data_IF_646585453652
#
_entry.id   IF_646585453652
#
_cell.length_a   1.000
_cell.length_b   1.000
_cell.length_c   1.000
_cell.angle_alpha   90.00
_cell.angle_beta   90.00
_cell.angle_gamma   90.00
#
_symmetry.space_group_name_H-M   'P 1'
#
loop_
_entity.id
_entity.type
_entity.pdbx_description
1 polymer ?
#
# COMPACT_ATOMS: atom_id res chain seq x y z
N UNK A 1 -56.52 10.79 -42.96
CA UNK A 1 -56.21 11.51 -41.56
C UNK A 1 -56.06 10.91 -40.09
N UNK A 2 -56.55 10.83 -39.77
CA UNK A 2 -56.33 9.73 -38.24
C UNK A 2 -54.51 9.14 -38.34
N UNK A 3 -54.27 8.15 -39.94
CA UNK A 3 -52.93 7.49 -39.63
C UNK A 3 -52.00 9.13 -39.88
N UNK A 4 -52.11 9.51 -40.23
CA UNK A 4 -51.35 11.11 -40.64
C UNK A 4 -51.15 11.90 -39.16
N UNK A 5 -51.95 11.73 -37.99
CA UNK A 5 -52.11 12.74 -36.95
C UNK A 5 -51.06 11.81 -36.24
N UNK A 6 -51.02 10.40 -36.35
CA UNK A 6 -50.48 9.08 -35.62
C UNK A 6 -48.96 9.45 -35.74
N UNK A 7 -48.69 9.53 -36.95
CA UNK A 7 -47.29 9.50 -37.60
C UNK A 7 -46.45 11.48 -37.27
N UNK A 8 -47.00 12.23 -37.10
CA UNK A 8 -46.64 13.19 -36.33
C UNK A 8 -46.35 13.15 -35.03
N UNK A 9 -47.26 12.70 -34.26
CA UNK A 9 -47.18 12.83 -32.87
C UNK A 9 -45.66 11.37 -32.68
N UNK A 10 -45.72 10.59 -33.10
CA UNK A 10 -44.67 9.80 -33.01
C UNK A 10 -43.39 10.73 -33.40
N UNK A 11 -43.61 11.01 -34.48
CA UNK A 11 -42.02 12.19 -34.74
C UNK A 11 -42.37 13.47 -33.77
N UNK A 12 -43.17 13.77 -32.98
CA UNK A 12 -42.80 14.83 -31.74
C UNK A 12 -42.15 14.04 -30.72
N UNK A 13 -42.65 13.02 -30.34
CA UNK A 13 -41.55 12.10 -29.19
C UNK A 13 -40.32 11.89 -29.38
N UNK A 14 -39.86 11.60 -30.36
CA UNK A 14 -38.38 11.60 -30.22
C UNK A 14 -37.76 13.12 -30.75
N UNK A 15 -37.98 13.99 -30.72
CA UNK A 15 -37.62 15.67 -30.52
C UNK A 15 -37.16 15.45 -29.46
N UNK A 16 -37.65 15.22 -27.85
CA UNK A 16 -37.98 15.22 -26.78
C UNK A 16 -36.81 15.20 -26.01
N UNK A 17 -35.84 14.49 -26.57
CA UNK A 17 -34.12 13.78 -26.14
C UNK A 17 -33.20 14.55 -26.73
N UNK A 18 -33.23 15.65 -27.45
CA UNK A 18 -32.45 16.29 -27.86
C UNK A 18 -31.97 17.79 -27.29
N UNK A 19 -32.32 18.07 -26.24
CA UNK A 19 -32.02 18.91 -25.63
C UNK A 19 -31.53 18.46 -24.28
N UNK A 20 -30.96 18.03 -23.91
CA UNK A 20 -29.70 17.90 -22.53
C UNK A 20 -28.66 19.24 -23.01
N UNK A 21 -29.20 20.35 -21.66
CA UNK A 21 -28.42 20.97 -21.47
C UNK A 21 -26.97 20.74 -21.77
N UNK A 22 -26.36 20.99 -22.12
CA UNK A 22 -24.47 20.44 -22.15
C UNK A 22 -24.63 20.54 -20.86
N UNK A 23 -24.61 19.17 -19.77
CA UNK A 23 -24.54 19.30 -18.07
C UNK A 23 -22.35 19.97 -18.19
N UNK A 24 -23.02 21.51 -17.58
CA UNK A 24 -21.57 21.64 -16.73
C UNK A 24 -21.33 21.15 -15.61
N UNK A 25 -20.43 20.09 -15.66
CA UNK A 25 -19.81 19.39 -15.14
C UNK A 25 -18.42 20.18 -14.03
N UNK A 26 -19.17 20.28 -13.02
CA UNK A 26 -18.18 21.56 -12.25
C UNK A 26 -16.61 21.24 -12.29
N UNK A 27 -15.80 21.59 -12.39
CA UNK A 27 -14.64 21.16 -12.41
C UNK A 27 -14.19 20.43 -10.98
N UNK A 28 -13.48 19.22 -10.84
CA UNK A 28 -13.73 18.61 -9.78
C UNK A 28 -12.26 19.61 -9.44
N UNK A 29 -11.98 19.44 -7.88
CA UNK A 29 -11.15 20.42 -7.39
C UNK A 29 -9.88 19.13 -7.70
N UNK A 30 -8.75 19.50 -7.93
CA UNK A 30 -7.69 18.89 -7.59
C UNK A 30 -6.83 18.65 -6.48
N UNK A 31 -7.71 17.90 -6.28
CA UNK A 31 -7.45 17.36 -4.28
C UNK A 31 -6.09 16.91 -3.70
N UNK A 32 -5.48 16.32 -4.84
CA UNK A 32 -4.40 15.38 -4.75
C UNK A 32 -3.10 16.18 -5.29
N UNK A 33 -3.50 17.42 -6.19
CA UNK A 33 -2.15 17.83 -7.03
C UNK A 33 -1.96 17.33 -8.24
N UNK A 34 -2.10 15.99 -9.34
CA UNK A 34 -2.39 15.87 -10.15
C UNK A 34 -2.84 16.38 -11.70
N UNK A 35 -3.85 17.31 -11.00
CA UNK A 35 -4.20 18.05 -12.70
C UNK A 35 -3.44 19.20 -13.17
N UNK A 36 -3.07 20.05 -11.92
CA UNK A 36 -2.69 21.41 -12.13
C UNK A 36 -0.91 21.40 -11.51
N UNK A 37 0.27 21.69 -12.24
CA UNK A 37 1.15 22.09 -11.50
C UNK A 37 1.51 23.38 -10.82
N UNK A 38 2.10 23.02 -9.61
CA UNK A 38 2.80 24.02 -9.11
C UNK A 38 4.32 24.03 -8.83
N UNK A 39 5.04 24.57 -10.34
CA UNK A 39 6.07 24.88 -9.73
C UNK A 39 7.11 25.52 -8.56
N UNK A 40 6.22 26.54 -8.25
CA UNK A 40 6.57 27.15 -6.67
C UNK A 40 6.53 26.34 -5.24
N UNK A 41 5.99 25.02 -5.56
CA UNK A 41 6.11 24.13 -4.12
C UNK A 41 6.39 22.83 -4.42
N UNK A 42 7.75 22.59 -4.31
CA UNK A 42 8.55 21.77 -4.83
C UNK A 42 7.56 19.87 -4.75
N UNK A 43 7.09 19.85 -3.57
CA UNK A 43 6.23 18.89 -3.00
C UNK A 43 5.08 18.79 -4.23
N UNK A 44 4.15 19.64 -4.31
CA UNK A 44 3.62 19.57 -5.72
C UNK A 44 3.38 19.01 -6.79
N UNK A 45 4.87 19.78 -7.62
CA UNK A 45 5.88 19.57 -8.34
C UNK A 45 5.81 18.67 -9.12
N UNK A 46 6.47 17.91 -7.56
CA UNK A 46 6.94 16.16 -7.99
C UNK A 46 6.07 15.61 -8.05
N UNK A 47 4.76 15.65 -7.01
CA UNK A 47 3.29 14.79 -7.18
C UNK A 47 3.06 15.02 -8.47
N UNK A 48 3.13 16.02 -9.19
CA UNK A 48 2.44 16.19 -10.47
C UNK A 48 3.03 15.48 -11.47
N UNK A 49 4.39 15.55 -11.48
CA UNK A 49 5.43 14.70 -12.41
C UNK A 49 5.19 13.74 -12.09
N UNK A 50 5.66 12.95 -11.23
CA UNK A 50 4.90 11.45 -10.76
C UNK A 50 4.42 10.82 -11.12
N UNK A 51 2.93 11.40 -11.28
CA UNK A 51 1.85 10.98 -11.50
C UNK A 51 1.48 10.87 -13.52
N UNK A 52 2.20 12.13 -13.63
CA UNK A 52 2.17 12.39 -14.85
C UNK A 52 3.53 11.00 -15.78
N UNK A 53 4.14 10.59 -15.07
CA UNK A 53 5.47 9.58 -15.13
C UNK A 53 4.43 8.04 -15.22
N UNK A 54 3.87 7.95 -14.11
CA UNK A 54 3.54 6.91 -13.74
C UNK A 54 2.11 6.61 -13.54
N UNK A 55 0.92 7.35 -13.61
CA UNK A 55 -0.17 7.40 -13.64
C UNK A 55 -0.80 6.56 -11.83
N UNK A 56 0.31 7.07 -11.12
CA UNK A 56 0.22 6.98 -9.47
C UNK A 56 -0.18 8.13 -8.58
N UNK A 57 -0.95 8.03 -7.83
CA UNK A 57 -1.43 9.10 -7.26
C UNK A 57 -0.83 9.42 -5.93
N UNK A 58 0.73 9.95 -5.41
CA UNK A 58 0.80 9.93 -4.08
C UNK A 58 0.09 11.08 -3.24
N UNK A 59 -0.28 10.56 -1.78
CA UNK A 59 -1.77 11.07 -1.04
C UNK A 59 -1.11 11.42 0.68
N UNK A 60 -0.36 12.83 0.21
CA UNK A 60 -0.08 12.89 1.56
C UNK A 60 -0.96 13.51 2.89
N UNK A 61 -2.06 13.55 2.34
CA UNK A 61 -2.85 14.15 3.36
C UNK A 61 -4.33 12.84 3.41
N UNK A 62 -3.96 11.56 3.55
CA UNK A 62 -5.34 10.30 3.36
C UNK A 62 -6.55 10.94 4.49
N UNK A 63 -7.28 10.37 4.08
CA UNK A 63 -8.66 10.30 4.67
C UNK A 63 -9.22 9.28 4.22
N UNK A 64 -10.55 8.49 5.47
CA UNK A 64 -10.72 7.23 5.18
C UNK A 64 -11.29 6.88 3.66
N UNK A 65 -11.65 8.00 3.28
CA UNK A 65 -12.44 7.28 1.74
C UNK A 65 -11.17 7.17 1.25
N UNK A 66 -9.95 7.37 1.32
CA UNK A 66 -8.57 6.89 0.53
C UNK A 66 -8.36 6.09 0.58
N UNK A 67 -8.08 5.22 1.78
CA UNK A 67 -8.24 3.44 1.78
C UNK A 67 -9.13 3.02 2.16
N UNK A 68 -10.50 3.41 2.78
CA UNK A 68 -11.51 2.52 3.27
C UNK A 68 -12.39 2.20 1.38
N UNK A 69 -12.51 1.27 0.32
CA UNK A 69 -12.86 1.45 -0.49
C UNK A 69 -14.22 0.52 -0.70
N UNK A 70 -15.07 -0.19 0.91
CA UNK A 70 -16.16 -0.27 1.01
C UNK A 70 -16.74 0.32 2.60
N UNK A 71 -17.43 1.34 2.58
CA UNK A 71 -18.13 1.18 3.41
C UNK A 71 -19.01 0.63 4.57
N UNK A 72 -19.03 -0.66 4.30
CA UNK A 72 -19.57 -1.85 4.74
C UNK A 72 -18.62 -3.13 5.22
N UNK A 73 -17.24 -3.05 5.05
CA UNK A 73 -16.39 -3.71 5.80
C UNK A 73 -15.06 -2.85 6.41
N UNK A 74 -15.44 -2.74 7.62
CA UNK A 74 -14.43 -2.46 8.72
C UNK A 74 -13.51 -3.65 8.38
N UNK A 75 -11.57 -2.88 7.39
CA UNK A 75 -11.11 -4.46 7.64
C UNK A 75 -10.14 -3.65 8.67
N UNK A 76 -9.71 -3.16 9.77
CA UNK A 76 -9.38 -2.67 10.64
C UNK A 76 -8.10 -1.68 10.37
N UNK A 77 -7.90 -1.37 9.44
CA UNK A 77 -6.86 -0.28 8.61
C UNK A 77 -7.60 0.86 9.09
N UNK A 78 -6.10 1.40 9.71
CA UNK A 78 -6.17 3.17 9.96
C UNK A 78 -4.82 3.68 10.11
N UNK A 79 -5.16 4.61 9.02
CA UNK A 79 -4.19 5.26 8.54
C UNK A 79 -4.32 6.79 9.21
N UNK A 80 -3.30 7.40 9.84
CA UNK A 80 -3.28 8.55 10.07
C UNK A 80 -2.11 9.39 9.35
N UNK A 81 -2.70 10.70 8.59
CA UNK A 81 -1.65 11.40 8.03
C UNK A 81 -0.85 11.95 8.30
N UNK A 82 0.63 12.13 8.06
CA UNK A 82 1.56 13.36 8.56
C UNK A 82 1.43 14.20 8.87
N UNK A 83 2.49 14.59 9.80
CA UNK A 83 1.74 16.14 10.14
C UNK A 83 1.76 17.62 8.63
N UNK A 84 1.19 18.04 8.13
CA UNK A 84 1.35 18.86 6.97
C UNK A 84 2.09 20.30 6.79
N UNK A 85 3.06 19.92 7.25
CA UNK A 85 4.44 20.98 7.86
C UNK A 85 5.04 20.42 6.31
N UNK A 86 5.31 21.56 5.43
CA UNK A 86 6.10 21.34 4.11
C UNK A 86 7.36 20.78 4.58
N UNK A 87 8.23 20.59 5.30
CA UNK A 87 9.22 19.85 5.71
C UNK A 87 9.32 18.16 5.50
N UNK A 88 7.79 18.30 6.39
CA UNK A 88 7.72 16.45 6.73
C UNK A 88 7.37 16.02 5.73
N UNK A 89 6.18 16.71 4.87
CA UNK A 89 6.11 15.70 3.79
C UNK A 89 6.65 15.74 2.83
N UNK A 90 7.90 16.93 2.35
CA UNK A 90 8.83 16.76 1.10
C UNK A 90 9.98 15.32 1.74
N UNK A 91 10.18 15.42 3.13
CA UNK A 91 11.12 14.71 3.82
C UNK A 91 10.62 13.03 3.74
N UNK A 92 9.14 13.04 3.53
CA UNK A 92 8.38 11.61 3.33
C UNK A 92 8.48 10.98 1.73
N UNK A 93 8.45 12.63 1.40
CA UNK A 93 8.35 12.04 -0.84
C UNK A 93 9.74 11.71 -0.83
N UNK A 94 11.21 12.03 -0.29
CA UNK A 94 12.49 11.74 -0.40
C UNK A 94 12.65 10.17 0.34
N UNK A 95 12.02 9.78 1.84
CA UNK A 95 12.29 8.51 1.74
C UNK A 95 11.48 7.92 1.28
N UNK A 96 10.39 8.05 0.45
CA UNK A 96 9.64 6.35 -0.50
C UNK A 96 10.72 6.83 -1.21
N UNK A 97 10.86 7.52 -2.07
CA UNK A 97 12.06 7.56 -3.33
C UNK A 97 13.29 6.49 -2.83
N UNK A 98 14.29 6.72 -1.65
CA UNK A 98 15.08 5.94 -1.33
C UNK A 98 14.36 4.28 -0.77
N UNK A 99 13.29 4.24 0.00
CA UNK A 99 12.83 3.06 0.59
C UNK A 99 12.39 2.16 -0.91
N UNK A 100 11.78 2.61 -1.70
CA UNK A 100 11.03 1.93 -3.43
C UNK A 100 11.50 2.38 -4.19
N UNK A 101 10.90 3.64 -4.54
CA UNK A 101 11.30 3.86 -5.98
C UNK A 101 12.64 4.05 -6.56
N UNK A 102 13.42 3.84 -5.96
CA UNK A 102 14.92 3.80 -6.61
C UNK A 102 15.72 3.02 -6.44
N UNK A 103 15.31 1.89 -6.09
CA UNK A 103 15.26 0.50 -6.01
C UNK A 103 14.92 -0.56 -7.45
N UNK A 104 14.13 0.27 -8.59
CA UNK A 104 13.73 -0.12 -9.32
C UNK A 104 13.45 0.96 -10.50
N UNK A 105 13.60 -0.28 -11.87
CA UNK A 105 13.58 0.68 -13.49
C UNK A 105 12.50 1.37 -13.58
N UNK A 106 12.61 2.54 -14.25
CA UNK A 106 11.40 3.40 -14.42
C UNK A 106 10.24 2.38 -15.44
N UNK A 107 10.60 1.35 -16.00
CA UNK A 107 9.93 0.57 -16.98
C UNK A 107 9.28 -0.06 -16.10
N UNK A 108 9.87 -0.81 -15.12
CA UNK A 108 9.23 -1.71 -13.62
C UNK A 108 7.86 -1.24 -13.16
N UNK A 109 8.44 0.14 -12.68
CA UNK A 109 7.62 1.09 -12.13
C UNK A 109 5.80 1.27 -12.59
N UNK A 110 6.40 1.87 -14.22
CA UNK A 110 5.37 2.09 -14.84
C UNK A 110 4.15 0.96 -14.80
N UNK A 111 4.95 -0.32 -14.55
CA UNK A 111 3.60 -1.06 -14.85
C UNK A 111 3.15 -1.89 -13.84
N UNK A 112 3.77 -1.41 -12.70
CA UNK A 112 3.76 -2.83 -11.30
C UNK A 112 3.35 -1.44 -10.36
N UNK A 113 3.65 -0.22 -10.13
CA UNK A 113 3.02 0.67 -9.00
C UNK A 113 1.21 0.46 -9.06
N UNK A 114 0.92 0.69 -7.57
CA UNK A 114 -0.55 0.83 -7.68
C UNK A 114 -0.99 2.14 -8.17
N UNK A 115 -2.44 1.86 -7.89
CA UNK A 115 -2.93 3.40 -8.65
C UNK A 115 -2.95 4.38 -7.48
N UNK A 116 -1.77 4.31 -6.04
CA UNK A 116 -1.94 5.32 -5.18
C UNK A 116 -0.68 4.59 -4.33
N UNK A 117 0.05 5.84 -4.16
CA UNK A 117 0.80 5.77 -2.31
C UNK A 117 0.47 6.56 -1.84
N UNK A 118 0.04 6.23 -0.37
CA UNK A 118 0.03 7.22 0.88
C UNK A 118 1.25 6.99 1.64
N UNK A 119 1.55 8.28 2.03
CA UNK A 119 2.28 8.69 3.15
C UNK A 119 1.44 8.63 4.60
N UNK A 120 1.78 8.24 5.23
CA UNK A 120 1.42 7.70 6.67
C UNK A 120 2.22 8.04 7.26
N UNK A 121 1.37 9.08 8.67
CA UNK A 121 2.51 8.84 10.29
C UNK A 121 2.82 7.54 10.24
N UNK A 122 1.54 6.96 10.83
CA UNK A 122 1.39 5.81 11.43
C UNK A 122 0.91 4.93 10.43
N UNK A 123 0.45 3.81 9.80
CA UNK A 123 -0.69 2.48 9.34
C UNK A 123 -0.43 1.82 10.66
N UNK A 124 -1.48 1.03 10.72
CA UNK A 124 -2.21 -0.05 11.86
C UNK A 124 -3.19 -0.88 11.33
N UNK A 125 -3.22 -1.76 11.86
CA UNK A 125 -4.10 -2.96 11.77
C UNK A 125 -4.76 -3.12 13.43
N UNK A 126 -6.31 -3.01 13.33
CA UNK A 126 -6.99 -3.42 14.45
C UNK A 126 -7.65 -4.43 14.47
N UNK A 127 -7.25 -5.72 15.27
CA UNK A 127 -8.07 -7.28 14.73
C UNK A 127 -7.85 -7.73 16.04
N UNK A 128 -9.04 -8.20 16.31
CA UNK A 128 -9.80 -9.18 17.15
C UNK A 128 -9.30 -8.22 18.52
N UNK A 129 -8.89 -7.11 18.85
CA UNK A 129 -8.74 -6.38 20.25
C UNK A 129 -6.90 -5.92 20.41
N UNK A 130 -6.75 -6.33 19.66
CA UNK A 130 -4.77 -6.05 19.18
C UNK A 130 -4.80 -5.21 18.39
N UNK A 131 -3.78 -4.17 18.48
CA UNK A 131 -3.15 -3.29 17.76
C UNK A 131 -1.51 -3.66 16.86
N UNK A 132 -1.79 -3.83 15.53
CA UNK A 132 -0.71 -3.67 15.02
C UNK A 132 -0.11 -2.58 14.04
N UNK A 133 1.04 -2.00 14.75
CA UNK A 133 1.65 -0.96 13.72
C UNK A 133 2.64 -1.53 12.97
N UNK A 134 2.41 -0.81 11.76
CA UNK A 134 3.27 -1.43 10.01
C UNK A 134 3.93 -0.14 9.49
N UNK A 135 5.02 -0.68 9.07
CA UNK A 135 6.14 -0.12 8.11
C UNK A 135 5.38 0.18 7.04
N UNK A 136 4.79 -0.64 6.26
CA UNK A 136 4.23 -1.02 5.27
C UNK A 136 2.82 -1.51 5.08
N UNK A 137 2.08 -1.24 4.05
CA UNK A 137 0.88 -2.14 4.29
C UNK A 137 0.07 -1.65 2.28
N UNK A 138 -0.09 -3.04 1.59
CA UNK A 138 -0.54 -3.01 0.52
C UNK A 138 -1.81 -3.19 0.40
N UNK A 139 -3.02 -2.83 -0.62
CA UNK A 139 -4.07 -3.48 -0.72
C UNK A 139 -4.06 -3.35 -1.98
N UNK A 140 -5.12 -3.67 -2.84
CA UNK A 140 -5.94 -3.88 -4.36
C UNK A 140 -5.49 -2.12 -4.99
N UNK A 141 -5.44 -1.60 -4.39
CA UNK A 141 -5.77 0.02 -4.99
C UNK A 141 -4.76 0.75 -4.68
N UNK A 142 -3.78 0.31 -3.02
CA UNK A 142 -2.68 1.40 -2.62
C UNK A 142 -1.68 0.45 -2.17
N UNK A 143 -0.87 1.75 -1.87
CA UNK A 143 0.29 1.45 -0.81
C UNK A 143 -0.05 2.33 0.16
N UNK A 144 0.18 2.08 1.50
CA UNK A 144 0.37 2.80 2.19
C UNK A 144 1.50 2.57 3.21
N UNK A 145 2.68 3.59 3.05
CA UNK A 145 4.28 3.68 3.86
C UNK A 145 4.14 4.55 5.37
N UNK A 146 4.19 4.17 6.14
CA UNK A 146 4.31 4.59 7.27
C UNK A 146 5.89 5.11 7.94
N UNK A 147 5.62 5.91 9.03
CA UNK A 147 6.84 5.94 9.99
C UNK A 147 6.92 7.66 8.99
N UNK A 148 6.13 8.34 8.16
CA UNK A 148 6.22 10.10 7.55
C UNK A 148 6.12 10.55 8.79
N UNK A 149 7.63 11.16 9.77
CA UNK A 149 7.13 12.24 10.88
C UNK A 149 8.27 12.73 10.59
N UNK A 150 8.58 13.54 11.46
CA UNK A 150 9.51 14.97 11.65
C UNK A 150 10.85 14.04 12.14
N UNK A 151 10.85 12.82 12.52
CA UNK A 151 11.80 11.73 12.85
C UNK A 151 12.35 11.16 11.99
N UNK A 152 12.87 11.33 11.21
CA UNK A 152 12.79 10.48 9.78
C UNK A 152 14.14 11.31 9.47
N UNK A 153 14.41 12.71 9.77
CA UNK A 153 16.13 12.83 9.65
C UNK A 153 16.96 12.89 10.53
N UNK A 154 16.54 11.84 12.02
CA UNK A 154 16.78 11.03 13.28
C UNK A 154 17.54 9.75 13.07
N UNK A 155 16.57 9.51 11.89
CA UNK A 155 16.43 7.75 11.94
C UNK A 155 17.82 6.97 11.65
N UNK A 156 17.76 6.21 12.28
CA UNK A 156 19.19 5.12 12.89
C UNK A 156 18.75 4.55 11.22
N UNK A 157 20.36 4.38 10.56
CA UNK A 157 20.74 3.32 9.49
C UNK A 157 20.26 1.77 9.71
N UNK A 158 20.32 1.22 10.82
CA UNK A 158 19.39 0.39 11.10
C UNK A 158 18.17 0.13 11.10
N UNK A 159 17.37 0.97 11.58
CA UNK A 159 15.82 1.63 11.40
C UNK A 159 15.43 1.86 10.04
N UNK A 160 16.27 2.50 9.13
CA UNK A 160 16.00 2.59 7.99
C UNK A 160 15.85 1.35 6.79
N UNK A 161 17.13 0.42 7.26
CA UNK A 161 17.55 -0.88 6.42
C UNK A 161 16.33 -1.40 7.07
N UNK A 162 16.01 -1.60 8.16
CA UNK A 162 14.43 -2.75 8.66
C UNK A 162 13.61 -1.80 8.01
N UNK A 163 12.94 -0.81 8.05
CA UNK A 163 11.70 -0.10 7.10
C UNK A 163 12.01 -0.58 5.94
N UNK A 164 12.94 -0.30 4.73
CA UNK A 164 13.01 -0.57 3.39
C UNK A 164 12.78 -2.03 3.55
N UNK A 165 13.94 -2.85 4.35
CA UNK A 165 13.09 -4.23 3.66
C UNK A 165 11.71 -4.92 3.79
N UNK A 166 10.81 -3.83 4.81
CA UNK A 166 9.66 -4.74 5.22
C UNK A 166 8.38 -3.83 3.94
N UNK A 167 9.29 -2.22 3.64
CA UNK A 167 8.24 -2.33 2.79
C UNK A 167 8.55 -3.15 1.24
N UNK A 168 9.83 -3.21 0.70
CA UNK A 168 10.03 -4.44 -0.45
C UNK A 168 9.66 -5.79 0.02
N UNK A 169 9.50 -6.49 0.83
CA UNK A 169 9.08 -7.69 1.31
C UNK A 169 7.19 -7.30 1.13
N UNK A 170 6.86 -6.35 1.73
CA UNK A 170 5.30 -6.06 1.27
C UNK A 170 4.75 -6.05 -0.17
N UNK A 171 5.69 -5.23 -0.85
CA UNK A 171 5.65 -4.76 -2.14
C UNK A 171 5.85 -6.52 -2.94
N UNK A 172 6.58 -7.00 -2.93
CA UNK A 172 6.62 -8.55 -3.71
C UNK A 172 5.85 -9.20 -3.43
N UNK A 173 5.76 -9.48 -2.01
CA UNK A 173 5.26 -10.74 -1.43
C UNK A 173 3.62 -10.79 -1.55
N UNK A 174 3.32 -9.26 -1.00
CA UNK A 174 1.64 -8.79 -0.45
C UNK A 174 1.10 -8.49 -2.04
N UNK A 175 2.18 -7.25 -2.23
CA UNK A 175 1.34 -6.64 -3.85
C UNK A 175 1.11 -7.50 -4.70
N UNK A 176 2.80 -7.65 -5.00
CA UNK A 176 2.68 -8.29 -6.39
C UNK A 176 2.31 -9.71 -6.33
N UNK A 177 2.71 -10.49 -5.60
CA UNK A 177 2.24 -11.76 -5.61
C UNK A 177 0.89 -12.20 -5.20
N UNK A 178 0.59 -11.34 -3.74
CA UNK A 178 -1.28 -12.12 -3.25
C UNK A 178 -1.90 -11.51 -4.10
N UNK A 179 -1.91 -10.05 -4.46
CA UNK A 179 -2.92 -8.84 -4.58
C UNK A 179 -2.74 -9.22 -5.97
N UNK A 180 -1.81 -8.73 -6.60
CA UNK A 180 -1.85 -8.69 -8.14
C UNK A 180 -1.81 -10.32 -9.00
N UNK A 181 -1.62 -11.42 -8.58
CA UNK A 181 -1.19 -12.36 -8.89
C UNK A 181 -0.31 -13.10 -9.88
N UNK A 182 0.95 -11.98 -9.78
CA UNK A 182 1.75 -11.49 -11.05
C UNK A 182 3.03 -12.71 -11.25
N UNK A 183 3.01 -13.18 -10.17
CA UNK A 183 4.01 -14.77 -9.68
C UNK A 183 3.38 -15.38 -8.65
N UNK A 184 3.56 -16.52 -8.06
CA UNK A 184 3.72 -17.17 -6.85
C UNK A 184 5.03 -17.55 -6.40
N UNK A 185 5.32 -17.84 -5.12
CA UNK A 185 6.06 -18.16 -4.33
C UNK A 185 6.46 -19.78 -4.61
N UNK A 186 7.42 -19.88 -4.63
CA UNK A 186 7.73 -21.34 -5.09
C UNK A 186 7.89 -22.39 -4.25
N UNK A 187 7.13 -23.55 -4.25
CA UNK A 187 7.33 -24.07 -2.93
C UNK A 187 9.12 -24.65 -2.38
N UNK A 188 9.92 -24.22 -3.52
CA UNK A 188 11.35 -24.69 -3.33
C UNK A 188 11.73 -23.55 -2.71
N UNK A 189 10.81 -22.27 -2.45
CA UNK A 189 11.41 -21.42 -1.69
C UNK A 189 11.21 -21.78 -0.13
N UNK A 190 9.94 -21.93 0.27
CA UNK A 190 9.39 -22.94 1.51
C UNK A 190 10.19 -23.67 1.46
N UNK A 191 10.39 -24.33 0.96
CA UNK A 191 11.25 -26.25 1.22
C UNK A 191 12.66 -25.65 2.24
N UNK A 192 13.11 -24.36 1.40
CA UNK A 192 14.70 -24.23 1.64
C UNK A 192 14.32 -23.64 3.00
N UNK A 193 13.41 -23.02 3.63
CA UNK A 193 13.29 -23.25 5.22
C UNK A 193 12.47 -23.89 6.26
N UNK A 194 12.31 -24.97 5.50
CA UNK A 194 11.67 -26.22 6.45
C UNK A 194 12.46 -26.62 7.36
N UNK A 195 13.70 -27.20 7.14
CA UNK A 195 14.46 -27.45 8.11
C UNK A 195 14.98 -26.27 9.21
N UNK A 196 14.35 -25.12 9.17
CA UNK A 196 14.83 -24.09 10.11
C UNK A 196 13.75 -23.86 10.92
N UNK A 197 12.66 -23.98 10.30
CA UNK A 197 11.31 -23.49 10.81
C UNK A 197 10.67 -24.48 12.05
N UNK A 198 11.17 -25.43 12.30
CA UNK A 198 10.37 -26.42 12.94
C UNK A 198 11.05 -25.99 14.41
N UNK A 199 12.56 -25.79 13.90
CA UNK A 199 14.18 -25.34 15.53
C UNK A 199 13.49 -24.18 15.90
N UNK A 200 12.60 -22.82 15.12
CA UNK A 200 12.68 -21.71 15.14
C UNK A 200 11.69 -21.83 16.26
N UNK A 201 10.95 -22.54 15.83
CA UNK A 201 9.33 -22.72 16.86
C UNK A 201 9.71 -23.40 18.06
N UNK A 202 10.43 -24.59 17.90
CA UNK A 202 10.94 -25.10 19.06
C UNK A 202 11.26 -24.55 20.05
N UNK A 203 11.83 -23.67 19.70
CA UNK A 203 12.94 -22.29 20.65
C UNK A 203 12.07 -21.65 21.55
N UNK A 204 11.03 -20.93 20.49
CA UNK A 204 10.33 -19.81 21.16
C UNK A 204 9.46 -20.87 22.06
N UNK A 205 8.47 -21.53 22.01
CA UNK A 205 7.21 -22.49 22.98
C UNK A 205 7.87 -23.04 23.96
N UNK A 206 9.12 -23.69 23.38
CA UNK A 206 9.36 -24.78 24.74
C UNK A 206 10.64 -23.98 25.61
N UNK A 207 11.11 -23.07 25.29
CA UNK A 207 12.50 -22.50 25.58
C UNK A 207 13.71 -23.47 25.66
N UNK A 208 13.69 -24.00 25.35
CA UNK A 208 15.26 -25.01 24.67
C UNK A 208 16.37 -23.80 24.75
N UNK A 209 16.99 -24.37 25.01
CA UNK A 209 18.56 -23.26 24.92
C UNK A 209 18.56 -23.95 23.29
N UNK A 210 18.36 -22.22 23.00
CA UNK A 210 18.83 -22.43 21.52
C UNK A 210 20.27 -22.44 20.78
N UNK A 211 21.21 -22.62 21.82
CA UNK A 211 22.53 -22.34 21.59
C UNK A 211 22.99 -23.93 20.48
N UNK A 212 22.43 -24.13 19.51
CA UNK A 212 23.28 -23.86 18.03
C UNK A 212 22.53 -23.13 17.43
N UNK A 213 21.71 -22.52 16.99
CA UNK A 213 20.87 -21.73 16.64
C UNK A 213 21.39 -20.44 16.82
N UNK A 214 21.71 -19.61 15.49
CA UNK A 214 21.97 -18.04 15.80
C UNK A 214 20.26 -17.42 15.66
N UNK A 215 20.31 -16.50 17.07
CA UNK A 215 18.58 -15.82 17.04
C UNK A 215 18.76 -14.92 15.95
N UNK A 216 19.82 -14.33 15.07
CA UNK A 216 19.33 -13.43 14.21
C UNK A 216 19.23 -14.45 12.87
N UNK A 217 17.96 -13.94 12.45
CA UNK A 217 17.21 -14.56 11.76
C UNK A 217 17.42 -14.11 10.18
N UNK A 218 18.28 -12.98 9.80
CA UNK A 218 19.10 -12.70 8.98
C UNK A 218 19.89 -13.87 8.57
N UNK A 219 20.49 -14.30 9.58
CA UNK A 219 21.58 -15.57 9.26
C UNK A 219 21.20 -16.58 8.53
N UNK A 220 19.69 -16.15 8.25
CA UNK A 220 18.80 -18.13 7.76
C UNK A 220 17.88 -17.30 6.32
N UNK A 221 18.33 -15.97 6.33
CA UNK A 221 17.63 -15.57 4.74
C UNK A 221 16.46 -15.03 5.08
N UNK A 222 15.95 -14.98 6.46
CA UNK A 222 14.35 -14.76 6.61
C UNK A 222 15.19 -13.14 6.81
N UNK A 223 13.81 -12.45 6.40
CA UNK A 223 13.81 -10.89 6.45
C UNK A 223 13.12 -10.13 7.42
N UNK A 224 12.19 -10.77 8.22
CA UNK A 224 11.89 -10.16 9.50
C UNK A 224 10.94 -11.65 10.39
N UNK A 225 11.34 -11.42 11.32
CA UNK A 225 10.89 -12.49 12.34
C UNK A 225 9.48 -11.77 13.66
N UNK A 226 8.45 -11.63 13.79
CA UNK A 226 8.16 -10.83 14.69
C UNK A 226 7.38 -11.94 15.77
N UNK A 227 7.85 -11.93 16.84
CA UNK A 227 7.65 -13.29 17.61
C UNK A 227 6.60 -13.10 18.36
N UNK A 228 5.88 -11.85 18.37
CA UNK A 228 4.40 -11.21 18.98
C UNK A 228 3.37 -11.73 17.86
N UNK A 229 3.74 -11.65 16.56
CA UNK A 229 2.92 -12.32 15.67
C UNK A 229 3.32 -13.95 15.35
N UNK A 230 4.07 -14.15 16.19
CA UNK A 230 4.12 -15.89 16.33
C UNK A 230 3.20 -16.74 17.07
N UNK A 231 2.45 -15.94 17.91
CA UNK A 231 1.85 -16.62 18.90
C UNK A 231 0.10 -17.12 17.88
N UNK A 232 0.45 -18.73 17.19
CA UNK A 232 -0.45 -19.44 16.75
C UNK A 232 -1.54 -19.32 17.26
N UNK A 233 -2.88 -19.24 17.15
CA UNK A 233 -3.59 -19.48 17.86
C UNK A 233 -4.15 -21.38 18.00
N UNK A 234 -3.40 -21.90 19.68
CA UNK A 234 -3.53 -23.53 19.37
C UNK A 234 -4.49 -24.49 18.49
N UNK A 235 -5.65 -23.71 17.64
CA UNK A 235 -6.40 -24.33 17.04
C UNK A 235 -6.29 -24.22 15.52
N UNK A 236 -5.17 -23.63 14.88
CA UNK A 236 -5.10 -23.91 13.57
C UNK A 236 -3.78 -24.54 13.26
N UNK A 237 -4.44 -25.58 12.60
CA UNK A 237 -3.44 -26.57 12.72
C UNK A 237 -2.91 -26.19 10.88
N UNK A 238 -2.39 -25.06 10.71
CA UNK A 238 -1.85 -24.60 9.51
C UNK A 238 -0.90 -23.38 9.48
N UNK A 239 0.58 -24.11 9.29
CA UNK A 239 1.33 -23.05 9.83
C UNK A 239 1.59 -22.09 8.22
N UNK A 240 1.17 -21.61 7.91
CA UNK A 240 1.32 -20.37 6.62
C UNK A 240 1.95 -19.79 7.28
N UNK A 241 3.03 -20.25 7.68
CA UNK A 241 4.09 -18.45 8.53
C UNK A 241 4.54 -18.14 7.11
N UNK A 242 4.27 -17.16 6.36
CA UNK A 242 4.96 -16.20 5.49
C UNK A 242 6.12 -15.78 6.55
N UNK A 243 7.29 -17.05 6.20
CA UNK A 243 8.66 -16.37 5.95
C UNK A 243 8.91 -16.03 4.79
N UNK A 244 8.92 -14.31 4.65
CA UNK A 244 9.81 -14.11 3.29
C UNK A 244 11.60 -13.79 3.91
N UNK A 245 11.51 -14.04 2.79
CA UNK A 245 13.71 -14.26 2.40
C UNK A 245 13.71 -12.94 1.19
#
# INVERSE_FOLDING_TARGET
MKKFILLISLLAGLSSCYNEDALSIPAQPDKYGVLTDDPSDPTRHFIYEFYQKYETVIITNPTEADYKFNFTSDNGIKITAPEQEQGVVEEGIDFLQEVLLDLYPDDFLKKNLPFSIILAEEVRMDSYGETTVMNCYASGSFIALGNVTAGLKTMTQEEFRKIRADVNATFWARYMSEVRGLFTISDAFYAASEEIQPKIYDWFYFGYDATPYNTDFYHYGLISYDPDRSLVDEDEEDPEWSFYS
#
